data_IF_204224924080
#
_entry.id   IF_204224924080
#
_cell.length_a   1.000
_cell.length_b   1.000
_cell.length_c   1.000
_cell.angle_alpha   90.00
_cell.angle_beta   90.00
_cell.angle_gamma   90.00
#
_symmetry.space_group_name_H-M   'P 1'
#
loop_
_entity.id
_entity.type
_entity.pdbx_description
1 polymer ?
#
# COMPACT_ATOMS: atom_id res chain seq x y z
N UNK A 1 7.47 5.34 7.07
CA UNK A 1 6.35 4.92 6.70
C UNK A 1 7.53 3.44 5.78
N UNK A 2 8.57 3.56 5.40
CA UNK A 2 9.41 2.18 5.00
C UNK A 2 9.09 1.05 6.00
N UNK A 3 9.90 1.19 6.92
CA UNK A 3 9.75 0.14 7.97
C UNK A 3 7.93 -0.44 8.18
N UNK A 4 6.91 0.30 8.13
CA UNK A 4 5.83 -0.33 7.92
C UNK A 4 5.37 -0.95 7.05
N UNK A 5 5.81 -0.69 5.53
CA UNK A 5 5.74 -1.06 4.16
C UNK A 5 6.68 -2.99 4.42
N UNK A 6 7.73 -2.73 4.73
CA UNK A 6 8.44 -3.80 5.26
C UNK A 6 8.35 -4.81 6.07
N UNK A 7 7.64 -4.36 7.49
CA UNK A 7 6.96 -5.40 8.19
C UNK A 7 5.56 -5.73 7.47
N UNK A 8 5.11 -5.27 7.03
CA UNK A 8 3.75 -5.70 5.85
C UNK A 8 3.87 -7.02 5.29
N UNK A 9 4.99 -6.46 4.68
CA UNK A 9 5.72 -7.54 3.18
C UNK A 9 5.90 -9.00 3.97
N UNK A 10 6.70 -8.62 5.22
CA UNK A 10 7.61 -10.02 5.50
C UNK A 10 5.85 -10.15 6.46
N UNK A 11 4.84 -10.05 6.36
CA UNK A 11 3.94 -10.40 7.53
C UNK A 11 4.06 -10.20 9.01
N UNK A 12 4.74 -9.25 9.27
CA UNK A 12 4.86 -8.71 10.65
C UNK A 12 4.03 -7.84 11.35
N UNK A 13 3.56 -7.68 11.98
CA UNK A 13 2.65 -6.89 13.21
C UNK A 13 3.41 -5.36 13.26
N UNK A 14 2.78 -4.16 13.68
CA UNK A 14 3.33 -2.94 13.73
C UNK A 14 2.51 -2.20 15.10
N UNK A 15 3.06 -1.74 15.82
CA UNK A 15 2.67 -0.95 16.88
C UNK A 15 3.13 0.57 16.36
N UNK A 16 2.10 1.25 15.90
CA UNK A 16 2.52 2.96 15.52
C UNK A 16 2.46 3.74 16.69
N UNK A 17 3.33 4.58 17.18
CA UNK A 17 3.32 6.02 18.16
C UNK A 17 3.19 7.15 17.21
N UNK A 18 2.68 7.30 16.49
CA UNK A 18 2.83 9.09 15.50
C UNK A 18 3.12 10.19 16.51
N UNK A 19 4.33 11.04 16.43
CA UNK A 19 4.82 12.21 17.40
C UNK A 19 4.05 13.46 16.39
N UNK A 20 3.17 13.44 14.56
CA UNK A 20 3.25 14.67 14.66
C UNK A 20 2.39 14.19 13.18
N UNK A 21 1.08 15.21 12.73
CA UNK A 21 0.28 15.36 12.17
C UNK A 21 0.59 13.86 10.64
N UNK A 22 1.81 14.22 9.72
CA UNK A 22 1.86 13.02 8.73
C UNK A 22 2.03 11.78 9.22
N UNK A 23 3.12 11.73 10.22
CA UNK A 23 3.00 10.46 10.66
C UNK A 23 1.42 9.95 11.48
N UNK A 24 0.78 10.63 11.92
CA UNK A 24 -0.39 9.94 11.90
C UNK A 24 -1.53 9.61 11.05
N UNK A 25 -1.39 10.85 9.49
CA UNK A 25 -1.97 10.49 8.49
C UNK A 25 -1.41 8.92 7.80
N UNK A 26 -0.12 9.02 8.00
CA UNK A 26 0.69 7.61 7.28
C UNK A 26 -0.03 6.09 8.26
N UNK A 27 -0.21 6.42 9.24
CA UNK A 27 -1.09 5.62 11.11
C UNK A 27 -1.85 5.10 10.50
N UNK A 28 -2.89 5.93 10.19
CA UNK A 28 -4.19 5.80 9.84
C UNK A 28 -4.36 4.53 8.66
N UNK A 29 -3.33 5.01 7.48
CA UNK A 29 -3.64 4.63 6.36
C UNK A 29 -2.97 3.00 5.87
N UNK A 30 -1.90 3.02 7.12
CA UNK A 30 -1.29 1.64 7.16
C UNK A 30 -2.51 0.34 8.25
N UNK A 31 -2.99 1.28 9.17
CA UNK A 31 -3.99 0.48 9.77
C UNK A 31 -4.95 0.11 9.29
N UNK A 32 -5.88 0.78 8.26
CA UNK A 32 -6.67 0.37 7.20
C UNK A 32 -5.69 -0.80 6.15
N UNK A 33 -5.15 -0.62 6.08
CA UNK A 33 -4.30 -1.59 4.94
C UNK A 33 -3.27 -3.17 6.24
N UNK A 34 -4.35 -2.58 6.93
CA UNK A 34 -4.00 -4.36 7.89
C UNK A 34 -2.29 -4.34 8.48
N UNK A 35 -1.55 -3.36 8.62
CA UNK A 35 -0.42 -3.16 9.25
C UNK A 35 -0.02 -3.44 10.86
N UNK A 36 -1.21 -2.89 11.48
CA UNK A 36 -1.32 -3.09 12.95
C UNK A 36 -2.26 -2.34 13.44
N UNK A 37 -1.75 -1.65 14.84
CA UNK A 37 -2.16 -0.67 15.42
C UNK A 37 -1.56 0.44 15.90
N UNK A 38 -1.88 1.72 16.17
CA UNK A 38 -2.07 2.96 16.53
C UNK A 38 -1.91 2.97 18.28
N UNK A 39 -1.07 3.37 18.43
CA UNK A 39 -0.97 3.28 20.65
C UNK A 39 -0.20 5.17 20.91
N UNK A 40 -0.62 5.22 21.79
CA UNK A 40 -0.40 7.11 22.52
C UNK A 40 1.32 6.61 22.77
N UNK A 41 1.11 5.25 22.93
CA UNK A 41 2.75 5.32 24.11
C UNK A 41 3.35 4.01 23.06
N UNK A 42 4.81 3.91 23.25
CA UNK A 42 5.43 1.98 23.28
C UNK A 42 4.88 1.00 24.43
N UNK A 43 4.35 0.22 24.02
CA UNK A 43 4.05 -0.64 25.06
C UNK A 43 3.68 -2.00 24.66
N UNK A 44 4.84 -2.70 24.99
CA UNK A 44 5.92 -3.99 24.85
C UNK A 44 4.50 -4.84 25.22
N UNK A 45 3.61 -5.19 25.81
CA UNK A 45 2.64 -6.11 26.10
C UNK A 45 1.35 -6.03 25.09
N UNK A 46 1.04 -4.86 24.60
CA UNK A 46 -0.02 -4.52 23.85
C UNK A 46 0.95 -5.01 22.30
N UNK A 47 1.94 -4.68 22.33
CA UNK A 47 2.83 -5.51 20.91
C UNK A 47 2.87 -6.77 21.18
N UNK A 48 3.01 -7.42 21.91
CA UNK A 48 3.16 -8.84 22.10
C UNK A 48 1.45 -9.44 22.34
N UNK A 49 0.91 -8.74 22.46
CA UNK A 49 -0.48 -9.31 22.30
C UNK A 49 -1.24 -9.28 20.61
N UNK A 50 -0.68 -8.68 20.65
CA UNK A 50 -1.49 -7.71 18.80
C UNK A 50 -0.35 -8.77 17.96
N UNK A 51 0.84 -9.11 18.35
CA UNK A 51 1.50 -10.71 17.45
C UNK A 51 1.02 -11.80 17.29
N UNK A 52 0.45 -11.65 18.69
CA UNK A 52 -0.49 -13.12 18.99
C UNK A 52 -1.76 -13.12 18.13
N UNK A 53 -2.62 -12.26 17.54
CA UNK A 53 -3.60 -11.97 16.79
C UNK A 53 -3.16 -11.16 15.67
N UNK A 54 -2.67 -10.82 15.39
CA UNK A 54 -2.55 -10.16 14.07
C UNK A 54 -2.74 -11.27 13.08
N UNK A 55 -3.01 -11.14 11.99
CA UNK A 55 -3.19 -11.49 10.67
C UNK A 55 -2.60 -10.99 9.58
N UNK A 56 -1.74 -11.46 8.41
CA UNK A 56 -1.13 -10.44 7.19
C UNK A 56 -1.66 -10.73 6.65
N UNK A 57 -1.65 -9.07 5.88
CA UNK A 57 -2.72 -8.88 4.37
C UNK A 57 -1.83 -9.46 3.71
N UNK A 58 -2.89 -10.58 2.62
CA UNK A 58 -1.59 -11.50 1.42
C UNK A 58 -1.57 -10.59 0.36
N UNK A 59 -3.13 -9.64 -0.04
CA UNK A 59 -2.81 -8.87 -0.68
C UNK A 59 -1.84 -7.70 -0.91
N UNK A 60 -1.12 -7.60 -0.09
CA UNK A 60 -0.41 -6.23 0.25
C UNK A 60 1.10 -6.96 0.13
N UNK A 61 1.57 -8.47 -0.13
CA UNK A 61 2.64 -8.72 -0.30
C UNK A 61 2.71 -9.18 -1.33
N UNK A 62 1.20 -10.02 -2.24
CA UNK A 62 1.24 -10.13 -3.99
C UNK A 62 1.63 -8.89 -4.62
N UNK A 63 0.89 -7.61 -4.30
CA UNK A 63 0.71 -6.43 -4.96
C UNK A 63 2.48 -6.21 -5.06
N UNK A 64 3.38 -6.26 -4.08
CA UNK A 64 4.62 -5.47 -3.81
C UNK A 64 5.28 -7.02 -5.01
N UNK A 65 5.40 -8.09 -4.83
CA UNK A 65 5.38 -9.21 -5.69
C UNK A 65 5.78 -8.81 -7.13
N UNK A 66 4.56 -7.76 -7.42
CA UNK A 66 4.47 -7.49 -9.17
C UNK A 66 4.75 -6.42 -9.16
N UNK A 67 4.91 -6.11 -8.20
CA UNK A 67 5.28 -3.95 -8.55
C UNK A 67 6.47 -3.65 -9.64
N UNK A 68 7.26 -4.43 -9.78
CA UNK A 68 8.43 -4.33 -10.76
C UNK A 68 7.91 -4.15 -12.25
N UNK A 69 7.35 -5.36 -12.15
CA UNK A 69 6.34 -5.59 -13.69
C UNK A 69 5.50 -4.74 -13.75
N UNK A 70 4.81 -4.03 -12.65
CA UNK A 70 3.59 -2.79 -13.31
C UNK A 70 4.08 -1.99 -13.19
N UNK A 71 5.24 -1.48 -12.89
CA UNK A 71 6.20 -0.05 -12.86
C UNK A 71 6.74 -0.46 -14.71
N UNK A 72 7.26 -1.21 -14.99
CA UNK A 72 7.83 -1.63 -16.34
C UNK A 72 7.16 -1.35 -17.36
N UNK A 73 5.70 -1.61 -16.73
CA UNK A 73 4.89 -2.05 -17.93
C UNK A 73 4.17 -0.43 -17.96
N UNK A 74 3.91 0.35 -17.00
CA UNK A 74 3.90 2.24 -17.20
C UNK A 74 4.75 3.02 -17.73
N UNK A 75 5.64 2.25 -17.63
CA UNK A 75 7.19 2.79 -18.25
C UNK A 75 6.42 2.75 -20.03
N UNK A 76 6.87 1.13 -19.93
CA UNK A 76 6.58 0.67 -21.28
C UNK A 76 4.76 1.85 -22.05
N UNK A 77 4.25 1.68 -21.75
CA UNK A 77 3.19 2.27 -21.87
C UNK A 77 3.38 4.12 -22.38
N UNK A 78 3.86 4.26 -21.51
CA UNK A 78 4.26 5.61 -21.99
C UNK A 78 5.06 6.24 -22.89
N UNK A 79 6.32 5.56 -22.76
CA UNK A 79 6.99 5.61 -24.32
C UNK A 79 6.45 4.99 -25.61
N UNK A 80 5.74 4.48 -25.56
CA UNK A 80 4.35 3.88 -26.80
C UNK A 80 3.32 4.80 -27.09
N UNK A 81 3.37 5.95 -26.08
CA UNK A 81 2.41 6.71 -25.97
C UNK A 81 2.77 8.49 -26.30
N UNK A 82 4.13 8.49 -26.27
CA UNK A 82 4.78 9.87 -27.21
C UNK A 82 4.70 9.68 -28.21
N UNK A 83 3.93 8.85 -28.95
CA UNK A 83 4.06 8.54 -30.28
C UNK A 83 2.21 8.45 -30.83
N UNK A 84 1.63 8.54 -29.79
CA UNK A 84 0.10 8.62 -30.31
C UNK A 84 -0.91 9.46 -29.67
N UNK A 85 -1.77 9.86 -30.68
CA UNK A 85 -2.82 11.21 -30.35
C UNK A 85 -3.67 11.08 -29.10
N UNK A 86 -3.68 13.01 -29.08
CA UNK A 86 -4.00 12.61 -27.39
C UNK A 86 -5.80 12.43 -27.18
N UNK A 87 -6.25 11.94 -28.27
CA UNK A 87 -7.30 11.03 -28.16
C UNK A 87 -7.57 10.17 -27.70
N UNK A 88 -6.56 9.20 -27.63
CA UNK A 88 -6.34 8.09 -27.46
C UNK A 88 -6.10 7.60 -26.24
N UNK A 89 -5.34 8.76 -25.57
CA UNK A 89 -5.01 8.83 -24.66
C UNK A 89 -6.29 8.91 -23.34
N UNK A 90 -7.42 9.79 -23.11
CA UNK A 90 -8.39 9.95 -23.05
C UNK A 90 -9.05 8.80 -23.17
N UNK A 91 -9.01 7.82 -23.93
CA UNK A 91 -10.04 6.56 -23.74
C UNK A 91 -8.88 5.52 -22.85
N UNK A 92 -7.69 5.12 -23.06
CA UNK A 92 -7.24 4.26 -22.10
C UNK A 92 -6.98 4.57 -20.55
N UNK A 93 -6.76 6.11 -20.09
CA UNK A 93 -6.94 6.74 -18.90
C UNK A 93 -8.09 6.57 -17.88
N UNK A 94 -8.87 6.47 -18.71
CA UNK A 94 -10.33 6.61 -17.75
C UNK A 94 -10.67 4.50 -17.67
N UNK A 95 -10.00 3.57 -18.55
CA UNK A 95 -10.48 2.36 -18.65
C UNK A 95 -9.56 1.94 -17.47
N UNK A 96 -8.24 2.36 -17.23
CA UNK A 96 -7.33 2.15 -16.45
C UNK A 96 -7.78 2.53 -14.73
N UNK A 97 -7.85 3.78 -14.39
CA UNK A 97 -8.77 4.33 -13.36
C UNK A 97 -9.69 3.61 -12.76
N UNK A 98 -10.75 3.09 -13.72
CA UNK A 98 -11.90 2.13 -13.15
C UNK A 98 -11.18 0.72 -12.58
N UNK A 99 -10.40 -0.20 -13.67
CA UNK A 99 -10.17 -1.23 -13.13
C UNK A 99 -9.30 -1.10 -11.88
N UNK A 100 -7.94 -0.08 -11.58
CA UNK A 100 -7.59 0.44 -10.83
C UNK A 100 -8.29 0.52 -9.23
N UNK A 101 -9.31 1.38 -9.32
CA UNK A 101 -10.37 1.53 -8.04
C UNK A 101 -11.32 0.31 -7.96
N UNK A 102 -11.25 -0.71 -8.81
CA UNK A 102 -12.24 -2.24 -8.81
C UNK A 102 -11.02 -3.14 -8.29
N UNK A 103 -9.88 -3.05 -8.14
CA UNK A 103 -8.53 -4.00 -7.74
C UNK A 103 -8.21 -3.72 -6.02
N UNK A 104 -8.07 -2.00 -5.88
CA UNK A 104 -8.37 -1.92 -4.23
C UNK A 104 -9.25 -1.43 -3.59
N UNK A 105 -11.00 -2.12 -4.12
CA UNK A 105 -11.42 -1.49 -3.20
C UNK A 105 -12.72 -3.54 -2.80
N UNK A 106 -11.34 -4.17 -2.90
CA UNK A 106 -11.60 -5.90 -2.03
C UNK A 106 -11.12 -5.63 -0.91
#
# INVERSE_FOLDING_TARGET
>A
FESVCEAMYLGKPVLMVPTHIEQSCNAFDAVQAGAGVVADRFDLDALLELSRTHRPNPAFSHWVKQADWLILREFRLDLLMEETPASLWRRLSTRWIYRLGKTLSI
#
